data_IF_056719550811
#
_entry.id   IF_056719550811
#
_cell.length_a   1.000
_cell.length_b   1.000
_cell.length_c   1.000
_cell.angle_alpha   90.00
_cell.angle_beta   90.00
_cell.angle_gamma   90.00
#
_symmetry.space_group_name_H-M   'P 1'
#
loop_
_entity.id
_entity.type
_entity.pdbx_description
1 polymer ?
#
# COMPACT_ATOMS: atom_id res chain seq x y z
N UNK A 1 -20.04 -6.42 -15.80
CA UNK A 1 -18.45 -5.91 -17.10
C UNK A 1 -19.10 -5.35 -17.86
N UNK A 2 -18.91 -4.52 -18.86
CA UNK A 2 -19.27 -3.85 -19.87
C UNK A 2 -18.83 -4.36 -20.83
N UNK A 3 -19.21 -4.43 -21.95
CA UNK A 3 -18.84 -4.74 -23.27
C UNK A 3 -17.81 -3.93 -23.91
N UNK A 4 -17.14 -3.14 -23.39
CA UNK A 4 -16.13 -2.18 -23.60
C UNK A 4 -15.02 -3.09 -22.52
N UNK A 5 -14.92 -3.13 -21.49
CA UNK A 5 -14.34 -4.26 -20.59
C UNK A 5 -13.85 -5.55 -21.40
N UNK A 6 -14.89 -6.38 -21.68
CA UNK A 6 -15.03 -7.89 -22.39
C UNK A 6 -13.90 -7.47 -23.10
N UNK A 7 -14.07 -6.32 -24.58
CA UNK A 7 -13.57 -6.18 -25.12
C UNK A 7 -12.06 -5.55 -25.15
N UNK A 8 -11.68 -4.78 -24.01
CA UNK A 8 -10.72 -4.65 -23.62
C UNK A 8 -9.64 -5.37 -22.86
N UNK A 9 -10.16 -6.67 -22.23
CA UNK A 9 -9.45 -7.70 -21.99
C UNK A 9 -9.51 -8.69 -23.18
N UNK A 10 -9.62 -8.87 -24.09
CA UNK A 10 -9.76 -10.02 -25.32
C UNK A 10 -8.33 -9.11 -25.91
N UNK A 11 -8.40 -7.86 -26.07
CA UNK A 11 -7.28 -7.23 -26.64
C UNK A 11 -5.56 -7.20 -25.93
N UNK A 12 -5.90 -6.95 -24.30
CA UNK A 12 -4.59 -7.39 -23.64
C UNK A 12 -4.02 -8.40 -23.36
N UNK A 13 -5.09 -9.44 -23.37
CA UNK A 13 -4.62 -10.82 -24.36
C UNK A 13 -3.80 -11.22 -25.04
N UNK A 14 -4.43 -10.83 -26.16
CA UNK A 14 -3.31 -11.16 -27.34
C UNK A 14 -2.50 -9.79 -27.66
N UNK A 15 -2.14 -8.70 -26.66
CA UNK A 15 -1.02 -7.94 -26.53
C UNK A 15 -0.62 -8.43 -25.93
N UNK A 16 -0.32 -9.75 -24.56
CA UNK A 16 0.40 -10.51 -23.70
C UNK A 16 1.09 -11.83 -24.91
N UNK A 17 0.27 -11.87 -24.91
CA UNK A 17 0.33 -12.99 -26.18
C UNK A 17 1.62 -12.81 -27.29
N UNK A 18 1.51 -11.47 -28.08
CA UNK A 18 2.26 -10.81 -29.03
C UNK A 18 3.13 -10.54 -28.44
N UNK A 19 3.36 -10.08 -27.32
CA UNK A 19 4.34 -9.53 -26.37
C UNK A 19 5.39 -10.37 -26.09
N UNK A 20 5.20 -11.71 -25.89
CA UNK A 20 5.78 -13.13 -25.04
C UNK A 20 6.35 -13.69 -26.71
N UNK A 21 5.67 -13.46 -27.66
CA UNK A 21 6.33 -14.39 -28.80
C UNK A 21 7.14 -13.26 -29.42
N UNK A 22 6.78 -12.16 -29.90
CA UNK A 22 7.75 -11.43 -30.50
C UNK A 22 9.24 -10.77 -30.15
N UNK A 23 8.37 -10.13 -28.49
CA UNK A 23 9.82 -8.98 -28.12
C UNK A 23 10.70 -10.04 -27.08
N UNK A 24 12.17 -9.85 -26.96
CA UNK A 24 12.99 -10.72 -26.17
C UNK A 24 13.02 -10.39 -25.04
N UNK A 25 12.67 -9.42 -24.75
CA UNK A 25 12.60 -8.82 -23.30
C UNK A 25 11.72 -9.22 -22.85
N UNK A 26 10.24 -10.06 -23.34
CA UNK A 26 9.33 -10.60 -22.18
C UNK A 26 9.53 -11.74 -22.55
N UNK A 27 10.33 -12.70 -23.28
CA UNK A 27 11.05 -13.85 -22.56
C UNK A 27 11.23 -14.67 -21.86
N UNK A 28 11.78 -13.78 -21.15
CA UNK A 28 12.83 -14.27 -19.60
C UNK A 28 11.97 -13.47 -18.19
N UNK A 29 10.45 -13.03 -18.21
CA UNK A 29 9.62 -13.00 -17.36
C UNK A 29 8.15 -14.09 -17.26
N UNK A 30 7.59 -13.85 -15.88
CA UNK A 30 6.36 -14.72 -15.87
C UNK A 30 5.05 -13.77 -15.64
N UNK A 31 4.98 -13.12 -16.57
CA UNK A 31 3.33 -12.57 -16.70
C UNK A 31 2.36 -13.12 -16.53
N UNK A 32 1.65 -12.48 -15.49
CA UNK A 32 0.11 -12.83 -15.05
C UNK A 32 -0.86 -11.33 -15.22
N UNK A 33 -1.94 -11.82 -15.87
CA UNK A 33 -2.94 -10.79 -16.08
C UNK A 33 -4.30 -11.21 -15.41
N UNK A 34 -4.37 -10.39 -14.33
CA UNK A 34 -5.57 -10.23 -13.73
C UNK A 34 -6.35 -9.30 -14.21
N UNK A 35 -7.53 -10.16 -14.83
CA UNK A 35 -8.74 -8.98 -15.64
C UNK A 35 -10.24 -8.85 -14.74
N UNK A 36 -10.84 -7.58 -15.57
CA UNK A 36 -12.18 -8.06 -15.46
C UNK A 36 -12.82 -9.16 -15.44
N UNK A 37 -12.35 -9.68 -16.01
CA UNK A 37 -13.30 -11.05 -16.76
C UNK A 37 -14.08 -12.29 -15.66
N UNK A 38 -15.02 -12.58 -16.07
CA UNK A 38 -15.51 -13.82 -15.15
C UNK A 38 -15.50 -14.61 -16.76
N UNK A 39 -15.13 -15.75 -16.37
CA UNK A 39 -15.46 -16.83 -17.80
C UNK A 39 -15.54 -18.13 -17.07
N UNK A 40 -16.68 -18.30 -17.27
CA UNK A 40 -18.22 -18.91 -17.33
C UNK A 40 -18.34 -20.70 -17.13
N UNK A 41 -19.47 -21.15 -16.83
CA UNK A 41 -19.66 -22.29 -17.06
C UNK A 41 -18.58 -23.98 -16.93
N UNK A 42 -17.23 -23.87 -16.71
CA UNK A 42 -16.62 -25.39 -15.99
C UNK A 42 -15.93 -25.03 -15.33
N UNK A 43 -15.79 -24.29 -14.74
CA UNK A 43 -14.41 -24.03 -13.48
C UNK A 43 -14.67 -22.71 -12.63
N UNK A 44 -14.89 -22.99 -11.32
CA UNK A 44 -15.44 -21.92 -10.37
C UNK A 44 -13.84 -20.95 -9.94
N UNK A 45 -12.75 -20.10 -10.84
CA UNK A 45 -12.32 -19.24 -10.40
C UNK A 45 -12.92 -17.73 -10.38
N UNK A 46 -13.30 -17.22 -9.73
CA UNK A 46 -13.41 -15.45 -10.17
C UNK A 46 -12.37 -15.22 -9.14
N UNK A 47 -11.76 -14.26 -10.08
CA UNK A 47 -10.84 -13.05 -8.90
C UNK A 47 -11.88 -12.08 -8.95
N UNK A 48 -12.31 -11.99 -8.19
CA UNK A 48 -13.12 -10.73 -7.59
C UNK A 48 -12.38 -9.68 -6.76
N UNK A 49 -12.85 -8.59 -6.91
CA UNK A 49 -11.76 -7.46 -6.07
C UNK A 49 -11.27 -6.26 -6.92
N UNK A 50 -10.53 -5.28 -5.87
CA UNK A 50 -9.68 -4.29 -7.08
C UNK A 50 -8.41 -4.31 -7.00
N UNK A 51 -7.98 -4.02 -8.21
CA UNK A 51 -6.38 -4.21 -8.85
C UNK A 51 -5.29 -4.48 -7.58
N UNK A 52 -5.54 -3.72 -7.10
CA UNK A 52 -4.70 -3.23 -5.65
C UNK A 52 -4.59 -4.38 -4.87
N UNK A 53 -6.07 -4.65 -3.92
CA UNK A 53 -5.91 -5.86 -3.64
C UNK A 53 -5.41 -7.28 -4.09
N UNK A 54 -5.88 -7.58 -5.60
CA UNK A 54 -5.96 -8.62 -6.00
C UNK A 54 -4.03 -8.87 -5.73
N UNK A 55 -3.17 -7.71 -6.08
CA UNK A 55 -1.97 -7.37 -6.12
C UNK A 55 -1.24 -7.70 -4.71
N UNK A 56 -2.23 -7.56 -3.71
CA UNK A 56 -1.51 -7.63 -2.10
C UNK A 56 -2.09 -9.08 -1.98
N UNK A 57 -2.85 -9.34 -2.31
CA UNK A 57 -3.36 -11.28 -2.36
C UNK A 57 -2.18 -11.75 -2.85
N UNK A 58 -2.05 -11.80 -4.25
CA UNK A 58 -0.69 -11.97 -5.24
C UNK A 58 0.56 -12.22 -4.38
N UNK A 59 1.04 -11.09 -3.88
CA UNK A 59 2.67 -10.65 -2.87
C UNK A 59 1.98 -11.87 -1.75
N UNK A 60 1.22 -11.57 -1.10
CA UNK A 60 1.13 -12.74 0.36
C UNK A 60 1.11 -13.91 -0.07
N UNK A 61 0.42 -14.42 -1.34
CA UNK A 61 0.67 -16.10 -1.37
C UNK A 61 2.07 -16.41 -1.86
N UNK A 62 2.54 -15.52 -2.58
CA UNK A 62 4.19 -15.43 -3.05
C UNK A 62 5.07 -15.96 -1.87
N UNK A 63 5.11 -14.69 -0.93
CA UNK A 63 5.48 -14.65 0.51
C UNK A 63 5.45 -15.72 1.16
N UNK A 64 4.00 -16.58 1.32
CA UNK A 64 4.09 -17.89 2.19
C UNK A 64 4.68 -19.12 1.41
N UNK A 65 4.80 -19.04 0.14
CA UNK A 65 5.55 -20.15 -0.78
C UNK A 65 6.86 -20.81 -0.22
N UNK A 66 7.22 -21.67 -0.41
CA UNK A 66 8.19 -22.62 0.43
C UNK A 66 9.22 -22.51 -0.43
N UNK A 67 9.16 -21.46 -1.65
CA UNK A 67 10.34 -21.10 -2.31
C UNK A 67 10.88 -19.72 -2.26
N UNK A 68 9.83 -18.72 -1.49
CA UNK A 68 9.91 -17.26 -0.80
C UNK A 68 11.62 -17.17 -0.91
N UNK A 69 12.13 -16.07 -1.92
CA UNK A 69 13.06 -15.14 -1.44
C UNK A 69 12.93 -13.77 -0.67
N UNK A 70 13.12 -13.92 0.45
CA UNK A 70 13.43 -12.55 1.49
C UNK A 70 13.80 -11.57 1.06
N UNK A 71 14.56 -12.15 -0.33
CA UNK A 71 15.08 -10.38 -0.96
C UNK A 71 14.40 -10.13 -2.29
N UNK A 72 13.27 -10.35 -2.00
CA UNK A 72 12.70 -10.19 -3.40
C UNK A 72 12.12 -9.04 -3.63
N UNK A 73 12.45 -8.13 -4.69
CA UNK A 73 12.10 -6.54 -4.69
C UNK A 73 11.12 -6.63 -5.39
N UNK A 74 10.37 -5.94 -4.93
CA UNK A 74 8.60 -5.23 -5.69
C UNK A 74 8.86 -4.23 -6.07
N UNK A 75 8.48 -3.77 -6.89
CA UNK A 75 8.11 -2.64 -7.77
C UNK A 75 6.55 -2.41 -8.03
N UNK A 76 5.51 -1.23 -7.66
CA UNK A 76 4.12 -1.45 -7.65
C UNK A 76 4.23 -0.02 -8.68
N UNK A 77 3.53 0.12 -9.24
CA UNK A 77 2.74 0.96 -10.42
C UNK A 77 1.70 1.34 -9.81
N UNK A 78 1.39 2.86 -9.85
CA UNK A 78 0.18 3.65 -9.38
C UNK A 78 0.48 5.22 -8.60
N UNK A 79 -0.66 6.05 -9.08
CA UNK A 79 -0.84 6.85 -8.26
C UNK A 79 -1.22 7.10 -7.12
N UNK A 80 -1.97 6.34 -6.09
CA UNK A 80 -2.99 6.29 -5.22
C UNK A 80 -1.98 5.75 -3.79
N UNK A 81 -2.59 7.28 -3.33
CA UNK A 81 -1.91 7.16 -1.81
C UNK A 81 -1.63 6.07 -0.79
N UNK A 82 -2.93 5.19 -0.82
CA UNK A 82 -3.42 4.36 -0.07
C UNK A 82 -2.33 2.93 -0.88
N UNK A 83 -1.71 2.90 -2.11
CA UNK A 83 -0.54 1.79 -2.13
C UNK A 83 0.61 2.00 -1.52
N UNK A 84 1.10 3.21 -1.00
CA UNK A 84 2.24 3.20 0.22
C UNK A 84 1.67 2.66 1.71
N UNK A 85 0.69 2.82 1.80
CA UNK A 85 -0.28 2.04 2.91
C UNK A 85 0.01 0.27 3.11
N UNK A 86 -0.51 -0.24 1.52
CA UNK A 86 -0.72 -1.48 1.01
C UNK A 86 0.49 -1.63 1.18
N UNK A 87 1.33 -0.89 0.19
CA UNK A 87 2.84 -1.66 0.33
C UNK A 87 3.74 -1.90 1.48
N UNK A 88 3.42 -1.24 2.62
CA UNK A 88 4.03 -1.06 3.98
C UNK A 88 3.69 -2.35 4.67
N UNK A 89 1.61 -2.57 4.48
CA UNK A 89 1.72 -4.10 5.38
C UNK A 89 2.01 -5.17 4.39
N UNK A 90 2.42 -5.02 3.26
CA UNK A 90 3.22 -6.82 2.93
C UNK A 90 4.86 -6.93 3.60
N UNK A 91 4.91 -5.69 4.70
CA UNK A 91 6.37 -6.23 5.50
C UNK A 91 7.55 -6.76 5.30
N UNK A 92 7.18 -6.34 3.32
CA UNK A 92 8.67 -6.70 2.47
C UNK A 92 9.97 -5.65 2.57
N UNK A 93 10.86 -5.86 2.98
CA UNK A 93 11.88 -5.39 3.21
C UNK A 93 12.73 -3.99 2.05
N UNK A 94 12.35 -4.99 0.33
CA UNK A 94 12.68 -3.97 -0.40
C UNK A 94 11.12 -3.89 -1.49
N UNK A 95 10.82 -2.81 -0.76
CA UNK A 95 9.73 -2.27 -2.04
C UNK A 95 9.78 -1.05 -2.45
N UNK A 96 9.25 -0.75 -3.60
CA UNK A 96 9.06 0.36 -4.25
C UNK A 96 7.89 1.17 -4.90
N UNK A 97 7.61 1.94 -4.87
CA UNK A 97 6.50 2.60 -5.45
C UNK A 97 6.93 3.42 -6.72
N UNK A 98 6.46 3.03 -8.18
CA UNK A 98 6.73 3.72 -9.20
C UNK A 98 5.97 4.77 -10.06
N UNK A 99 5.57 6.16 -9.27
CA UNK A 99 4.84 7.06 -9.86
C UNK A 99 5.09 7.73 -10.89
N UNK A 100 4.04 8.82 -11.61
CA UNK A 100 4.38 9.68 -12.18
C UNK A 100 4.43 10.97 -11.76
N UNK A 101 5.37 11.84 -12.17
CA UNK A 101 5.64 13.21 -11.27
C UNK A 101 4.09 14.25 -11.64
N UNK A 102 3.62 14.15 -10.47
CA UNK A 102 2.64 15.20 -10.09
C UNK A 102 3.12 16.74 -10.12
N UNK A 103 2.77 17.44 -11.42
CA UNK A 103 3.68 19.13 -10.94
C UNK A 103 2.25 19.69 -10.63
N UNK A 104 2.79 20.03 -9.22
CA UNK A 104 1.12 21.30 -8.74
C UNK A 104 1.78 22.71 -9.75
N UNK A 105 1.03 23.57 -10.19
CA UNK A 105 1.32 24.65 -10.81
C UNK A 105 0.04 25.02 -11.65
N UNK A 106 -0.08 26.13 -11.75
CA UNK A 106 -2.06 26.22 -12.32
C UNK A 106 -1.84 26.11 -14.13
N UNK A 107 -3.22 25.80 -14.42
CA UNK A 107 -3.78 25.42 -15.46
C UNK A 107 -2.97 25.81 -16.63
N UNK A 108 -2.12 26.85 -16.94
CA UNK A 108 -2.26 27.57 -18.24
C UNK A 108 -0.79 27.18 -19.21
N UNK A 109 -0.23 26.39 -18.87
CA UNK A 109 0.47 25.38 -19.83
C UNK A 109 1.04 23.85 -19.71
N UNK A 110 -0.06 23.11 -18.74
CA UNK A 110 0.45 21.37 -18.98
C UNK A 110 0.49 21.31 -20.56
N UNK A 111 1.44 21.65 -21.08
CA UNK A 111 1.25 20.15 -22.28
C UNK A 111 1.22 18.61 -22.38
N UNK A 112 0.37 18.83 -22.54
CA UNK A 112 -0.31 17.00 -22.64
C UNK A 112 0.89 16.39 -23.17
N UNK A 113 1.54 15.25 -22.08
CA UNK A 113 3.00 14.71 -22.52
C UNK A 113 2.41 13.58 -23.61
N UNK A 114 2.86 13.62 -24.92
CA UNK A 114 2.34 12.85 -25.67
C UNK A 114 2.82 11.71 -26.08
N UNK A 115 4.03 12.23 -25.77
CA UNK A 115 5.45 10.89 -26.03
C UNK A 115 5.84 9.98 -24.53
N UNK A 116 5.25 8.89 -24.21
CA UNK A 116 5.71 7.90 -23.54
C UNK A 116 7.44 8.57 -22.96
N UNK A 117 8.45 8.88 -23.50
CA UNK A 117 9.77 8.78 -23.14
C UNK A 117 9.83 10.06 -22.65
N UNK A 118 8.92 11.02 -22.06
CA UNK A 118 8.82 12.31 -21.52
C UNK A 118 8.16 12.42 -20.48
N UNK A 119 7.60 11.33 -20.64
CA UNK A 119 6.95 10.98 -18.82
C UNK A 119 7.90 10.80 -17.53
N UNK A 120 8.11 11.54 -16.87
CA UNK A 120 9.05 11.67 -15.76
C UNK A 120 8.23 10.66 -14.76
N UNK A 121 8.91 9.68 -13.88
CA UNK A 121 8.31 9.04 -12.82
C UNK A 121 9.61 8.97 -11.78
N UNK A 122 9.03 9.49 -10.18
CA UNK A 122 9.28 9.17 -9.47
C UNK A 122 9.26 7.42 -9.04
N UNK A 123 10.76 7.33 -8.17
CA UNK A 123 10.61 5.77 -7.13
C UNK A 123 11.07 5.94 -5.96
N UNK A 124 9.63 5.83 -5.19
CA UNK A 124 9.10 6.15 -3.74
C UNK A 124 9.90 4.69 -3.04
N UNK A 125 10.85 4.93 -2.31
CA UNK A 125 11.22 3.79 -1.43
C UNK A 125 10.62 3.11 -0.20
N UNK A 126 10.17 2.41 0.29
CA UNK A 126 9.21 2.03 1.26
C UNK A 126 10.67 1.27 2.06
N UNK A 127 11.21 1.12 1.62
CA UNK A 127 12.12 0.50 3.06
C UNK A 127 13.02 1.96 3.32
N UNK A 128 13.62 3.11 2.79
CA UNK A 128 13.46 4.24 3.64
C UNK A 128 12.34 5.17 4.34
N UNK A 129 11.75 4.78 3.92
CA UNK A 129 9.97 5.05 4.75
C UNK A 129 10.33 3.88 5.85
N UNK A 130 10.36 2.33 5.91
CA UNK A 130 10.11 2.12 7.34
C UNK A 130 11.22 2.40 8.20
N UNK A 131 12.60 3.02 7.91
CA UNK A 131 13.65 3.53 8.51
C UNK A 131 13.23 4.59 9.11
N UNK A 132 12.90 5.56 8.22
CA UNK A 132 12.02 6.91 8.73
C UNK A 132 11.04 6.73 10.06
N UNK A 133 10.04 5.32 9.70
CA UNK A 133 9.04 5.30 10.86
C UNK A 133 9.63 4.56 12.26
N UNK A 134 11.08 4.26 11.74
CA UNK A 134 11.74 3.49 12.88
C UNK A 134 12.11 5.01 13.60
N UNK A 135 12.63 5.55 12.63
CA UNK A 135 13.46 7.28 13.37
C UNK A 135 12.43 7.77 14.24
N UNK A 136 11.08 8.40 13.92
CA UNK A 136 9.88 8.47 14.33
C UNK A 136 9.72 8.23 15.83
N UNK A 137 9.47 6.84 15.79
CA UNK A 137 9.25 5.81 17.00
C UNK A 137 10.41 5.72 18.24
N UNK A 138 11.24 5.43 17.64
CA UNK A 138 12.82 5.78 18.77
C UNK A 138 12.51 5.77 20.00
N UNK A 139 11.89 6.40 20.24
CA UNK A 139 11.81 6.73 21.86
C UNK A 139 10.80 5.73 22.58
N UNK A 140 10.17 5.13 21.89
CA UNK A 140 9.46 3.96 22.18
C UNK A 140 10.51 3.26 22.68
N UNK A 141 11.56 2.86 22.06
CA UNK A 141 12.45 1.55 22.56
C UNK A 141 13.28 1.62 23.92
N UNK A 142 13.07 2.94 24.20
CA UNK A 142 13.46 3.24 25.84
C UNK A 142 12.56 2.70 26.87
N UNK A 143 11.11 2.78 26.49
CA UNK A 143 10.32 2.23 27.55
C UNK A 143 9.81 0.85 27.34
N UNK A 144 9.76 0.46 26.00
CA UNK A 144 9.24 -0.90 25.53
C UNK A 144 10.34 -1.82 25.78
N UNK A 145 11.73 -1.40 25.50
CA UNK A 145 12.59 -2.22 25.55
C UNK A 145 12.80 -3.34 24.34
N UNK A 146 12.77 -4.82 25.15
CA UNK A 146 13.26 -5.91 24.03
C UNK A 146 11.46 -6.09 23.42
N UNK A 147 10.42 -5.34 23.84
CA UNK A 147 9.01 -6.04 23.39
C UNK A 147 8.62 -4.58 22.61
N UNK A 148 9.78 -3.85 22.01
CA UNK A 148 9.43 -2.84 20.74
C UNK A 148 10.09 -3.78 19.26
N UNK A 149 9.11 -3.85 18.63
CA UNK A 149 8.90 -4.08 17.14
C UNK A 149 8.22 -3.42 16.17
N UNK A 150 9.42 -3.74 15.44
CA UNK A 150 9.05 -2.32 14.19
C UNK A 150 7.86 -2.38 13.21
N UNK A 151 7.62 -3.78 13.19
CA UNK A 151 6.60 -4.22 12.39
C UNK A 151 5.09 -4.31 12.70
N UNK A 152 5.23 -4.28 14.15
CA UNK A 152 3.59 -3.52 14.79
C UNK A 152 3.79 -2.10 15.10
N UNK A 153 4.71 -1.55 14.71
CA UNK A 153 4.60 0.12 14.64
C UNK A 153 4.14 0.54 13.68
N UNK A 154 4.76 -0.49 12.54
CA UNK A 154 4.00 -0.28 11.12
C UNK A 154 2.53 -0.26 10.87
N UNK A 155 2.42 -1.88 11.65
CA UNK A 155 0.82 -1.96 11.45
C UNK A 155 0.15 -0.64 11.90
N UNK A 156 0.23 -0.02 13.51
CA UNK A 156 -0.35 0.53 14.14
C UNK A 156 -0.39 2.04 13.51
N UNK A 157 1.09 2.65 12.70
CA UNK A 157 1.14 3.27 11.56
C UNK A 157 0.25 3.49 10.75
N UNK A 158 -0.28 2.05 9.89
CA UNK A 158 -1.45 2.60 9.35
C UNK A 158 -2.59 2.38 9.42
N UNK A 159 -2.92 2.12 10.77
CA UNK A 159 -4.27 2.09 11.83
C UNK A 159 -4.43 3.81 11.79
N UNK A 160 -3.54 4.54 12.31
CA UNK A 160 -3.18 5.76 12.66
C UNK A 160 -3.50 6.43 11.19
N UNK A 161 -2.80 6.03 10.23
CA UNK A 161 -3.01 6.46 8.70
C UNK A 161 -4.51 6.37 8.33
N UNK A 162 -5.65 5.15 8.95
CA UNK A 162 -7.01 5.51 8.64
C UNK A 162 -7.97 6.23 8.70
N UNK A 163 -7.25 6.69 10.25
CA UNK A 163 -8.11 7.56 11.03
C UNK A 163 -8.00 8.60 10.43
N UNK A 164 -7.04 9.59 9.44
CA UNK A 164 -6.96 11.04 9.15
C UNK A 164 -8.16 10.52 7.56
N UNK A 165 -7.92 9.38 6.71
CA UNK A 165 -8.67 9.42 5.63
C UNK A 165 -8.75 7.81 5.25
N UNK A 166 -9.93 7.43 4.85
CA UNK A 166 -9.89 6.55 4.18
C UNK A 166 -11.39 6.03 2.78
N UNK A 167 -11.41 5.27 2.27
CA UNK A 167 -12.42 5.75 1.50
C UNK A 167 -14.32 4.93 1.50
N UNK A 168 -14.02 4.93 2.69
CA UNK A 168 -14.95 3.25 3.64
C UNK A 168 -15.56 4.27 4.67
N UNK A 169 -14.90 5.22 5.27
CA UNK A 169 -15.62 5.72 6.72
C UNK A 169 -15.06 7.77 6.59
N UNK A 170 -16.11 8.38 7.12
CA UNK A 170 -16.13 9.60 7.38
C UNK A 170 -15.00 9.86 7.64
N UNK A 171 -14.12 10.91 7.49
CA UNK A 171 -13.16 11.98 7.84
C UNK A 171 -13.75 12.20 9.19
N UNK A 172 -12.81 12.08 10.40
CA UNK A 172 -12.82 12.27 11.48
C UNK A 172 -13.14 14.36 11.13
N UNK A 173 -13.49 14.53 12.10
CA UNK A 173 -13.87 16.35 12.29
C UNK A 173 -12.43 16.86 12.98
N UNK A 174 -11.58 17.61 12.75
CA UNK A 174 -10.50 18.49 12.80
C UNK A 174 -9.44 17.23 12.78
N UNK A 175 -9.29 16.31 12.06
CA UNK A 175 -8.42 15.07 11.85
C UNK A 175 -7.99 15.47 10.23
N UNK A 176 -7.43 16.44 9.69
CA UNK A 176 -7.02 16.83 8.33
C UNK A 176 -5.27 16.72 8.29
N UNK A 177 -4.65 16.60 6.97
CA UNK A 177 -3.12 16.68 7.35
C UNK A 177 -3.06 18.14 7.28
N UNK A 178 -3.45 19.00 6.19
CA UNK A 178 -3.55 20.25 6.30
C UNK A 178 -3.22 20.84 7.59
N UNK A 179 -3.76 20.45 8.89
CA UNK A 179 -3.91 20.57 9.99
C UNK A 179 -3.14 19.84 11.01
N UNK A 180 -1.81 19.60 10.58
CA UNK A 180 -0.80 18.79 11.56
C UNK A 180 -1.64 17.74 12.29
N UNK A 181 -2.38 16.39 11.45
CA UNK A 181 -2.98 15.74 12.24
C UNK A 181 -2.38 14.47 12.41
N UNK A 182 -1.23 14.52 11.83
CA UNK A 182 0.45 13.38 11.45
C UNK A 182 0.57 13.25 13.11
N UNK A 183 1.38 15.01 12.76
CA UNK A 183 2.27 14.75 14.37
C UNK A 183 0.99 14.75 14.90
N UNK A 184 -0.15 15.05 15.78
CA UNK A 184 -0.84 15.04 16.57
C UNK A 184 -0.81 13.31 17.32
N UNK A 185 -1.64 12.77 15.94
CA UNK A 185 -1.50 11.20 16.54
C UNK A 185 -0.25 10.20 16.75
N UNK A 186 0.91 10.94 16.28
CA UNK A 186 2.40 10.14 16.65
C UNK A 186 2.49 10.81 18.22
N UNK A 187 2.27 12.32 18.44
CA UNK A 187 2.63 12.07 20.08
C UNK A 187 1.79 11.37 20.56
N UNK A 188 0.44 11.38 20.42
CA UNK A 188 -0.31 11.15 21.05
C UNK A 188 -0.43 9.24 21.57
N UNK A 189 0.11 8.93 19.94
CA UNK A 189 0.88 7.39 20.19
C UNK A 189 1.95 7.02 21.29
N UNK A 190 2.71 7.87 20.90
CA UNK A 190 4.18 7.65 21.51
C UNK A 190 3.93 8.01 22.84
N UNK A 191 2.62 8.77 23.57
CA UNK A 191 2.87 8.80 25.03
C UNK A 191 1.87 7.68 25.63
N UNK A 192 0.74 7.21 25.02
CA UNK A 192 -0.21 6.63 25.38
C UNK A 192 0.63 4.61 25.29
N UNK A 193 0.99 4.20 24.13
CA UNK A 193 1.05 2.95 23.72
C UNK A 193 2.00 2.37 25.44
N UNK A 194 3.73 3.16 26.10
CA UNK A 194 4.01 2.20 26.94
C UNK A 194 2.99 1.89 28.58
N UNK A 195 1.99 2.67 28.14
CA UNK A 195 0.82 2.33 29.42
C UNK A 195 -0.32 0.88 28.85
N UNK A 196 0.07 0.78 27.77
CA UNK A 196 -1.20 -0.42 26.95
C UNK A 196 0.19 -1.76 27.35
N UNK A 197 -0.77 -2.60 27.21
CA UNK A 197 -0.68 -4.16 27.36
C UNK A 197 -0.50 -4.65 26.17
N UNK A 198 0.79 -4.34 24.98
CA UNK A 198 0.27 -4.08 23.57
C UNK A 198 0.23 -3.63 22.86
N UNK A 199 0.48 -3.57 21.30
CA UNK A 199 -0.07 -2.84 20.47
C UNK A 199 -1.65 -2.34 20.31
N UNK A 200 -1.96 -1.44 19.11
CA UNK A 200 -2.93 -1.31 18.91
C UNK A 200 -4.21 -2.40 17.88
N UNK A 201 -3.02 -2.77 17.17
CA UNK A 201 -3.83 -3.77 15.70
C UNK A 201 -2.51 -5.03 15.87
N UNK A 202 -3.09 -5.97 16.14
CA UNK A 202 -2.75 -7.54 16.24
C UNK A 202 -3.08 -8.61 14.46
N UNK A 203 -2.61 -8.06 13.43
CA UNK A 203 -2.41 -9.13 12.59
C UNK A 203 -3.68 -8.47 11.85
N UNK A 204 -3.67 -7.32 12.02
CA UNK A 204 -5.27 -6.88 11.51
C UNK A 204 -6.36 -7.16 12.25
N UNK A 205 -6.53 -7.55 13.36
CA UNK A 205 -7.62 -7.35 14.51
C UNK A 205 -7.55 -6.24 15.48
N UNK A 206 -8.14 -5.32 15.36
CA UNK A 206 -7.98 -4.16 16.64
C UNK A 206 -7.95 -4.76 17.74
N UNK A 207 -7.44 -4.26 18.52
CA UNK A 207 -7.42 -4.16 20.11
C UNK A 207 -8.35 -3.55 20.45
N UNK A 208 -9.53 -3.64 20.93
CA UNK A 208 -10.71 -2.20 21.12
C UNK A 208 -10.27 -1.70 22.91
N UNK A 209 -9.76 -2.45 23.39
CA UNK A 209 -9.50 -1.80 24.89
C UNK A 209 -7.91 -0.99 24.79
N UNK A 210 -6.69 -0.72 23.83
CA UNK A 210 -5.97 -0.41 23.51
C UNK A 210 -6.61 0.80 22.67
N UNK A 211 -7.33 0.35 21.81
CA UNK A 211 -7.96 1.47 20.80
C UNK A 211 -8.53 2.64 21.57
N UNK A 212 -9.14 2.02 22.33
CA UNK A 212 -10.29 3.05 23.53
C UNK A 212 -9.34 4.12 24.12
N UNK A 213 -8.44 3.88 24.89
CA UNK A 213 -7.47 4.88 25.55
C UNK A 213 -7.04 5.91 24.74
N UNK A 214 -6.29 4.81 23.36
CA UNK A 214 -5.49 5.91 22.37
C UNK A 214 -6.50 6.90 22.05
N UNK A 215 -7.74 6.80 21.64
CA UNK A 215 -9.08 7.34 21.46
C UNK A 215 -9.16 8.52 22.55
N UNK A 216 -9.40 7.94 23.78
CA UNK A 216 -9.71 8.96 24.90
C UNK A 216 -8.32 10.22 24.63
N UNK A 217 -6.97 9.72 24.75
CA UNK A 217 -6.13 10.37 24.98
C UNK A 217 -6.16 11.59 23.72
N UNK A 218 -6.39 11.35 22.40
CA UNK A 218 -6.94 11.93 21.18
C UNK A 218 -7.81 12.87 21.65
N UNK A 219 -8.70 12.68 22.20
CA UNK A 219 -10.00 13.93 22.51
C UNK A 219 -9.70 14.40 23.26
N UNK A 220 -8.20 14.62 23.98
CA UNK A 220 -7.89 15.79 25.23
C UNK A 220 -7.63 16.79 24.27
#
# INVERSE_FOLDING_TARGET
>A
GTDFMARLQEQLEYFVHSKLSTDKLWQNVRVYLSGHEVRSQSTPTLTPGEGEHKIMEFIRSENNGPGHDPNTRHCLYGLDADLIMLGLTSHEPNFSLLREEVRFGGKKSQKRITAPEETTFHLLHLSLMREYIDYEFSVLRNHLGSTYDLERIIDDWILMGFLIGNDFIPHLPHLHISHDALPLLYKTYISVLPSLRGYLNENGNLNLKNFEKYLEKLSE
#
